data_IF_895352851575
#
_entry.id   IF_895352851575
#
_cell.length_a   1.000
_cell.length_b   1.000
_cell.length_c   1.000
_cell.angle_alpha   90.00
_cell.angle_beta   90.00
_cell.angle_gamma   90.00
#
_symmetry.space_group_name_H-M   'P 1'
#
loop_
_entity.id
_entity.type
_entity.pdbx_description
1 polymer ?
#
# COMPACT_ATOMS: atom_id res chain seq x y z
N UNK A 1 1.66 13.83 -4.83
CA UNK A 1 1.62 13.29 -3.63
C UNK A 1 1.24 12.24 -2.57
N UNK A 2 -0.05 11.80 -3.31
CA UNK A 2 -0.48 10.27 -2.50
C UNK A 2 -0.09 9.69 -2.80
N UNK A 3 0.68 9.22 -4.01
CA UNK A 3 0.92 7.91 -4.59
C UNK A 3 2.68 7.59 -3.87
N UNK A 4 3.52 8.88 -3.21
CA UNK A 4 4.48 8.49 -2.92
C UNK A 4 4.06 8.09 -1.19
N UNK A 5 2.69 8.38 -0.83
CA UNK A 5 2.57 8.00 0.87
C UNK A 5 1.89 6.57 0.60
N UNK A 6 1.24 6.02 -0.66
CA UNK A 6 1.17 4.84 -0.25
C UNK A 6 2.14 4.02 -0.99
N UNK A 7 2.89 4.16 -1.53
CA UNK A 7 4.10 3.31 -1.88
C UNK A 7 4.78 2.88 -0.32
N UNK A 8 4.73 3.89 0.57
CA UNK A 8 5.79 4.43 1.82
C UNK A 8 4.44 3.51 2.79
N UNK A 9 3.49 3.63 3.13
CA UNK A 9 2.44 2.77 3.89
C UNK A 9 2.59 0.71 3.40
N UNK A 10 2.73 1.05 2.13
CA UNK A 10 2.52 -0.20 1.17
C UNK A 10 4.55 -0.54 1.67
N UNK A 11 5.30 -0.21 1.86
CA UNK A 11 6.81 -0.55 1.85
C UNK A 11 6.67 -1.10 3.74
N UNK A 12 5.81 -0.38 4.71
CA UNK A 12 5.85 -0.46 6.05
C UNK A 12 4.81 -1.94 6.41
N UNK A 13 3.55 -2.07 5.58
CA UNK A 13 2.82 -3.36 5.20
C UNK A 13 4.27 -4.78 4.51
N UNK A 14 5.03 -4.31 4.56
CA UNK A 14 5.82 -5.78 3.68
C UNK A 14 6.62 -5.58 4.75
N UNK A 15 6.83 -5.42 5.85
CA UNK A 15 8.15 -5.60 6.71
C UNK A 15 7.70 -5.28 8.52
N UNK A 16 6.44 -4.87 8.60
CA UNK A 16 5.45 -4.56 9.70
C UNK A 16 4.40 -4.96 9.73
N UNK A 17 3.70 -5.59 10.83
CA UNK A 17 1.91 -5.48 11.47
C UNK A 17 1.30 -4.66 10.99
N UNK A 18 0.57 -5.31 10.69
CA UNK A 18 -1.23 -3.96 10.45
C UNK A 18 -0.47 -2.48 11.38
N UNK A 19 -0.71 -3.30 12.60
CA UNK A 19 -1.05 -2.14 13.92
C UNK A 19 0.15 -1.44 13.88
N UNK A 20 1.17 -1.94 13.38
CA UNK A 20 2.25 -1.09 13.68
C UNK A 20 2.19 0.05 12.52
N UNK A 21 2.42 -0.29 11.58
CA UNK A 21 1.55 0.43 10.14
C UNK A 21 0.88 1.58 10.16
N UNK A 22 -0.44 0.91 11.04
CA UNK A 22 -1.55 2.16 11.69
C UNK A 22 -0.92 3.54 12.44
N UNK A 23 0.20 2.93 13.41
CA UNK A 23 0.65 3.95 13.88
C UNK A 23 1.65 4.36 13.00
N UNK A 24 2.39 4.64 12.09
CA UNK A 24 3.48 4.99 11.13
C UNK A 24 2.76 5.77 10.35
N UNK A 25 1.53 5.30 9.76
CA UNK A 25 0.65 6.07 8.87
C UNK A 25 -0.19 7.05 9.31
N UNK A 26 -0.36 7.15 10.69
CA UNK A 26 -1.29 8.21 11.88
C UNK A 26 -2.59 7.87 11.35
N UNK A 27 -3.65 6.62 11.20
CA UNK A 27 -4.63 6.04 11.14
C UNK A 27 -5.16 5.95 12.49
N UNK A 28 -6.77 6.79 12.44
CA UNK A 28 -7.40 6.71 13.66
C UNK A 28 -8.03 5.24 13.43
N UNK A 29 -8.10 4.92 12.58
CA UNK A 29 -8.74 3.56 12.01
C UNK A 29 -8.32 2.13 12.14
N UNK A 30 -8.21 1.17 11.79
CA UNK A 30 -7.12 0.27 11.76
C UNK A 30 -7.65 -0.26 10.16
N UNK A 31 -9.16 -0.04 9.78
CA UNK A 31 -9.17 -0.37 8.51
C UNK A 31 -8.83 0.45 7.09
N UNK A 32 -8.62 1.57 7.80
CA UNK A 32 -8.27 3.14 6.91
C UNK A 32 -6.41 2.23 6.56
N UNK A 33 -5.80 1.39 7.11
CA UNK A 33 -4.52 1.29 6.87
C UNK A 33 -5.02 -0.31 6.10
N UNK A 34 -5.95 -0.96 6.63
CA UNK A 34 -6.17 -2.13 6.10
C UNK A 34 -6.21 -2.46 4.35
N UNK A 35 -7.24 -1.35 3.99
CA UNK A 35 -7.21 -0.78 2.35
C UNK A 35 -5.97 -1.15 1.76
N UNK A 36 -5.06 -0.40 2.24
CA UNK A 36 -3.50 -0.54 1.32
C UNK A 36 -2.86 -1.66 1.36
N UNK A 37 -3.72 -2.82 2.26
CA UNK A 37 -3.30 -4.48 1.61
C UNK A 37 -3.71 -5.08 1.01
N UNK A 38 -5.19 -4.75 0.51
CA UNK A 38 -5.90 -5.40 -0.34
C UNK A 38 -5.76 -4.23 -1.79
N UNK A 39 -5.08 -2.92 -1.71
CA UNK A 39 -5.25 -2.17 -3.09
C UNK A 39 -3.51 -3.10 -3.23
N UNK A 40 -2.77 -3.15 -2.80
CA UNK A 40 -1.12 -3.75 -2.87
C UNK A 40 -1.43 -4.99 -4.11
N UNK A 41 -2.28 -5.61 -3.76
CA UNK A 41 -2.30 -6.72 -5.17
C UNK A 41 -3.16 -6.12 -6.48
N UNK A 42 -3.54 -5.05 -6.23
CA UNK A 42 -4.19 -4.01 -7.49
C UNK A 42 -3.37 -3.42 -8.08
N UNK A 43 -2.24 -2.45 -6.74
CA UNK A 43 -1.60 -1.75 -7.56
C UNK A 43 0.03 -2.28 -7.89
N UNK A 44 0.29 -3.47 -7.95
CA UNK A 44 1.12 -4.36 -8.53
C UNK A 44 0.86 -4.66 -9.89
N UNK A 45 -0.30 -4.65 -9.77
CA UNK A 45 -1.08 -5.44 -11.19
C UNK A 45 -1.17 -4.14 -12.23
N UNK A 46 -1.47 -2.92 -12.07
CA UNK A 46 -0.95 -1.76 -12.30
C UNK A 46 0.45 -1.24 -12.48
N UNK A 47 1.23 -1.41 -11.63
CA UNK A 47 3.02 -1.46 -11.75
C UNK A 47 3.16 -2.64 -13.02
N UNK A 48 2.62 -3.31 -12.83
CA UNK A 48 2.98 -4.38 -13.99
C UNK A 48 2.11 -3.77 -15.67
N UNK A 49 1.74 -3.35 -15.36
CA UNK A 49 0.53 -2.81 -16.59
C UNK A 49 1.09 -1.84 -17.34
N UNK A 50 1.84 -0.84 -15.89
CA UNK A 50 1.72 0.27 -16.75
C UNK A 50 4.23 0.20 -17.18
N UNK A 51 4.65 -0.74 -16.76
CA UNK A 51 5.84 -0.99 -17.14
C UNK A 51 5.96 -2.12 -18.47
N UNK A 52 4.57 -3.31 -18.71
CA UNK A 52 4.91 -4.16 -19.60
C UNK A 52 3.68 -3.71 -20.65
N UNK A 53 3.82 -2.56 -21.41
CA UNK A 53 2.47 -2.10 -22.65
C UNK A 53 2.44 -3.30 -23.31
N UNK A 54 3.02 -4.61 -23.43
CA UNK A 54 2.44 -5.84 -24.69
C UNK A 54 2.84 -7.11 -23.80
N UNK A 55 1.07 -8.08 -23.92
CA UNK A 55 1.53 -9.34 -24.24
C UNK A 55 0.42 -9.23 -25.25
#
# INVERSE_FOLDING_TARGET
MQQIRNSVIVNWLSSNNLRKTQYMAGHKYISSTEKYRQDDLESLQETVNMFHPFS
#
